data_IF_395420985184
#
_entry.id   IF_395420985184
#
_cell.length_a   1.000
_cell.length_b   1.000
_cell.length_c   1.000
_cell.angle_alpha   90.00
_cell.angle_beta   90.00
_cell.angle_gamma   90.00
#
_symmetry.space_group_name_H-M   'P 1'
#
loop_
_entity.id
_entity.type
_entity.pdbx_description
1 polymer ?
#
# COMPACT_ATOMS: atom_id res chain seq x y z
N UNK A 1 -3.42 21.31 12.75
CA UNK A 1 -3.48 21.75 11.00
C UNK A 1 -2.73 22.34 10.63
N UNK A 2 -1.90 22.12 9.88
CA UNK A 2 -0.36 22.50 8.85
C UNK A 2 -1.01 22.93 7.21
N UNK A 3 -0.08 24.15 7.57
CA UNK A 3 -0.42 24.90 5.87
C UNK A 3 0.68 24.71 5.36
N UNK A 4 0.51 24.09 3.80
CA UNK A 4 1.44 23.81 3.02
C UNK A 4 0.78 24.57 1.56
N UNK A 5 1.96 25.69 1.38
CA UNK A 5 1.74 27.05 0.12
C UNK A 5 0.30 26.94 0.77
N UNK A 6 -0.60 26.94 0.30
CA UNK A 6 -2.51 27.66 0.17
C UNK A 6 -3.28 26.20 0.43
N UNK A 7 -2.69 25.31 1.09
CA UNK A 7 -3.78 23.92 1.37
C UNK A 7 -3.70 23.72 3.00
N UNK A 8 -4.60 24.18 3.15
CA UNK A 8 -4.36 23.37 4.90
C UNK A 8 -4.77 21.58 5.12
N UNK A 9 -3.58 20.97 5.45
CA UNK A 9 -3.38 19.66 6.38
C UNK A 9 -4.23 19.47 7.30
N UNK A 10 -4.65 18.50 7.51
CA UNK A 10 -4.59 17.76 9.25
C UNK A 10 -3.20 17.18 9.46
N UNK A 11 -3.20 17.67 10.74
CA UNK A 11 -1.60 17.07 11.70
C UNK A 11 -1.47 15.48 11.37
N UNK A 12 -2.61 15.21 11.57
CA UNK A 12 -2.80 13.48 11.26
C UNK A 12 -1.78 13.33 9.96
N UNK A 13 -1.73 13.17 8.95
CA UNK A 13 -1.30 13.23 7.68
C UNK A 13 0.52 13.36 8.36
N UNK A 14 0.68 13.57 8.89
CA UNK A 14 2.30 13.62 9.14
C UNK A 14 2.14 12.47 10.33
N UNK A 15 1.74 11.82 10.96
CA UNK A 15 1.36 10.54 11.65
C UNK A 15 0.95 9.20 11.21
N UNK A 16 0.20 9.47 10.63
CA UNK A 16 -0.32 8.21 9.91
C UNK A 16 1.01 7.65 8.43
N UNK A 17 0.94 6.23 8.61
CA UNK A 17 1.41 5.82 7.97
C UNK A 17 0.67 5.10 6.58
N UNK A 18 0.69 5.93 5.25
CA UNK A 18 0.18 5.91 4.01
C UNK A 18 1.19 4.47 3.39
N UNK A 19 1.73 3.92 3.92
CA UNK A 19 2.09 2.81 2.89
C UNK A 19 2.76 1.58 4.08
N UNK A 20 2.58 0.48 3.49
CA UNK A 20 2.72 -0.50 4.53
C UNK A 20 4.40 -1.28 4.94
N UNK A 21 4.37 -1.00 6.38
CA UNK A 21 5.71 -1.40 6.89
C UNK A 21 6.18 -3.24 7.06
N UNK A 22 6.75 -3.14 5.76
CA UNK A 22 7.03 -4.80 5.37
C UNK A 22 7.96 -4.93 6.60
N UNK A 23 8.61 -4.35 6.95
CA UNK A 23 9.56 -4.92 8.23
C UNK A 23 8.38 -5.05 9.49
N UNK A 24 7.42 -4.67 9.52
CA UNK A 24 6.73 -5.34 11.04
C UNK A 24 6.21 -6.20 10.47
N UNK A 25 5.04 -6.38 8.99
CA UNK A 25 4.16 -7.17 9.02
C UNK A 25 4.70 -8.61 7.99
N UNK A 26 6.17 -8.55 8.06
CA UNK A 26 6.68 -9.68 6.40
C UNK A 26 5.79 -10.19 5.66
N UNK A 27 5.01 -9.33 5.41
CA UNK A 27 4.08 -9.76 4.05
C UNK A 27 2.63 -10.16 4.90
N UNK A 28 2.25 -10.94 6.13
CA UNK A 28 1.53 -11.60 6.57
C UNK A 28 0.36 -10.62 6.09
N UNK A 29 -0.02 -9.28 6.61
CA UNK A 29 -1.18 -8.71 5.90
C UNK A 29 -1.61 -8.54 4.73
N UNK A 30 -0.92 -8.86 3.45
CA UNK A 30 -1.13 -9.21 1.92
C UNK A 30 -1.49 -10.85 1.73
N UNK A 31 -1.31 -11.85 2.68
CA UNK A 31 -0.89 -13.26 2.04
C UNK A 31 -2.36 -14.16 3.22
N UNK A 32 -2.07 -13.26 4.62
CA UNK A 32 -2.90 -14.04 5.21
C UNK A 32 -4.29 -12.67 5.79
N UNK A 33 -4.35 -12.22 5.38
CA UNK A 33 -5.09 -10.54 5.35
C UNK A 33 -6.11 -10.68 4.05
N UNK A 34 -7.67 -10.44 4.52
CA UNK A 34 -8.69 -10.16 3.40
C UNK A 34 -8.83 -7.91 3.26
N UNK A 35 -7.44 -7.97 3.44
CA UNK A 35 -7.08 -6.35 3.50
C UNK A 35 -6.48 -6.27 2.47
N UNK A 36 -5.53 -7.00 1.76
CA UNK A 36 -4.98 -7.02 0.79
C UNK A 36 -5.90 -6.44 -0.23
N UNK A 37 -5.23 -5.30 -1.48
CA UNK A 37 -5.72 -5.09 -2.74
C UNK A 37 -6.07 -6.68 -3.66
N UNK A 38 -6.91 -6.48 -3.80
CA UNK A 38 -7.74 -7.68 -5.40
C UNK A 38 -7.14 -7.99 -6.30
N UNK A 39 -6.38 -8.58 -7.09
CA UNK A 39 -5.75 -8.30 -8.25
C UNK A 39 -7.01 -8.86 -9.26
N UNK A 40 -7.06 -8.07 -10.39
CA UNK A 40 -8.10 -8.42 -11.44
C UNK A 40 -7.03 -9.86 -12.37
N UNK A 41 -8.20 -10.22 -12.93
CA UNK A 41 -7.67 -11.19 -13.44
C UNK A 41 -7.04 -10.63 -14.88
N UNK A 42 -6.95 -9.45 -15.22
CA UNK A 42 -6.40 -9.21 -16.38
C UNK A 42 -4.30 -8.82 -15.55
N UNK A 43 -4.60 -8.66 -14.24
CA UNK A 43 -3.20 -8.04 -13.68
C UNK A 43 -2.37 -9.64 -13.66
N UNK A 44 -3.25 -10.63 -13.09
CA UNK A 44 -2.52 -11.97 -12.94
C UNK A 44 -1.81 -12.48 -14.31
N UNK A 45 -2.27 -12.35 -15.73
CA UNK A 45 -1.23 -12.64 -16.61
C UNK A 45 -0.14 -11.43 -16.95
N UNK A 46 -0.33 -10.52 -16.58
CA UNK A 46 1.35 -9.54 -16.68
C UNK A 46 2.22 -10.03 -15.58
N UNK A 47 1.86 -10.82 -14.16
CA UNK A 47 2.45 -11.22 -13.46
C UNK A 47 3.04 -12.45 -13.69
N UNK A 48 2.41 -13.76 -14.26
CA UNK A 48 3.12 -14.93 -15.06
C UNK A 48 4.15 -14.49 -16.07
N UNK A 49 3.76 -13.01 -16.56
CA UNK A 49 5.18 -12.80 -18.07
C UNK A 49 6.16 -12.36 -17.35
N UNK A 50 6.39 -11.48 -15.83
CA UNK A 50 7.38 -10.85 -15.55
C UNK A 50 7.98 -11.65 -14.40
N UNK A 51 7.20 -12.82 -14.12
CA UNK A 51 7.86 -13.28 -12.71
C UNK A 51 9.58 -14.14 -13.08
N UNK A 52 10.52 -13.51 -12.46
CA UNK A 52 11.56 -14.52 -12.97
C UNK A 52 11.57 -15.65 -12.54
N UNK A 53 12.33 -16.92 -13.73
CA UNK A 53 12.06 -18.35 -13.36
C UNK A 53 12.89 -18.64 -12.38
#
# INVERSE_FOLDING_TARGET
MVEVENILVHEDVTAEHFVCNLNKCKGACCVLGDAGAPLEHAETAILEEIYPK
#
